data_IF_975068143300
#
_entry.id   IF_975068143300
#
_cell.length_a   1.000
_cell.length_b   1.000
_cell.length_c   1.000
_cell.angle_alpha   90.00
_cell.angle_beta   90.00
_cell.angle_gamma   90.00
#
_symmetry.space_group_name_H-M   'P 1'
#
loop_
_entity.id
_entity.type
_entity.pdbx_description
1 polymer ?
#
# COMPACT_ATOMS: atom_id res chain seq x y z
N UNK A 1 -10.77 25.41 -0.20
CA UNK A 1 -9.90 24.41 0.95
C UNK A 1 -10.57 22.93 -0.03
N UNK A 2 -9.83 21.49 -0.62
CA UNK A 2 -9.89 20.38 -0.25
C UNK A 2 -9.92 19.64 0.28
N UNK A 3 -11.15 19.36 1.44
CA UNK A 3 -11.15 18.39 2.36
C UNK A 3 -11.07 17.28 2.13
N UNK A 4 -9.45 16.75 1.83
CA UNK A 4 -9.10 15.40 1.69
C UNK A 4 -9.64 14.03 2.58
N UNK A 5 -10.37 13.19 1.98
CA UNK A 5 -10.43 11.89 3.14
C UNK A 5 -9.41 11.50 3.39
N UNK A 6 -9.48 11.18 4.51
CA UNK A 6 -8.67 9.82 5.58
C UNK A 6 -8.54 8.88 4.66
N UNK A 7 -7.25 8.02 4.52
CA UNK A 7 -7.43 6.85 4.59
C UNK A 7 -6.30 5.70 5.42
N UNK A 8 -6.60 5.12 5.26
CA UNK A 8 -6.05 3.48 6.17
C UNK A 8 -4.62 3.16 4.68
N UNK A 9 -3.20 2.42 5.31
CA UNK A 9 -2.15 1.85 4.53
C UNK A 9 -2.14 0.49 5.05
N UNK A 10 -1.91 -0.32 4.66
CA UNK A 10 -1.54 -1.78 5.02
C UNK A 10 -0.80 -2.34 4.18
N UNK A 11 0.65 -2.64 5.02
CA UNK A 11 1.77 -3.24 4.12
C UNK A 11 1.99 -4.65 4.57
N UNK A 12 1.99 -5.65 3.50
CA UNK A 12 2.51 -6.88 3.43
C UNK A 12 3.78 -7.62 2.91
N UNK A 13 4.51 -8.22 3.89
CA UNK A 13 5.92 -8.80 4.29
C UNK A 13 5.90 -10.05 3.71
N UNK A 14 6.90 -10.96 2.95
CA UNK A 14 6.84 -12.01 2.74
C UNK A 14 8.06 -12.63 3.62
N UNK A 15 8.06 -13.78 3.63
CA UNK A 15 9.44 -14.25 5.15
C UNK A 15 10.99 -13.78 5.11
N UNK A 16 10.84 -13.34 3.88
CA UNK A 16 12.45 -12.28 3.67
C UNK A 16 12.23 -10.96 4.01
N UNK A 17 11.39 -10.63 4.58
CA UNK A 17 10.88 -9.14 4.95
C UNK A 17 10.60 -7.92 3.47
N UNK A 18 10.75 -8.32 2.82
CA UNK A 18 10.38 -7.87 1.15
C UNK A 18 8.94 -7.42 1.18
N UNK A 19 8.51 -5.70 0.79
CA UNK A 19 7.34 -5.36 0.83
C UNK A 19 6.87 -6.21 -0.39
N UNK A 20 5.68 -6.57 -0.13
CA UNK A 20 5.08 -7.14 -1.62
C UNK A 20 3.80 -6.96 -2.15
N UNK A 21 3.26 -6.14 -1.00
CA UNK A 21 1.74 -5.63 -1.25
C UNK A 21 1.60 -3.94 -0.45
N UNK A 22 1.04 -3.59 -1.15
CA UNK A 22 0.63 -2.15 -0.39
C UNK A 22 -0.62 -1.89 -0.45
N UNK A 23 -1.55 -2.02 -0.03
CA UNK A 23 -3.26 -1.53 0.20
C UNK A 23 -3.37 -0.27 0.61
N UNK A 24 -4.20 0.70 -0.05
CA UNK A 24 -4.76 2.25 0.28
C UNK A 24 -6.16 1.51 0.21
N UNK A 25 -6.73 2.31 1.33
CA UNK A 25 -8.46 2.33 1.52
C UNK A 25 -8.77 3.42 2.41
N UNK A 26 -9.94 4.18 1.57
CA UNK A 26 -10.83 4.94 2.31
C UNK A 26 -11.25 4.71 3.30
N UNK A 27 -11.34 5.85 4.48
CA UNK A 27 -12.09 5.68 5.66
C UNK A 27 -13.75 5.14 5.63
N UNK A 28 -13.85 5.75 4.52
CA UNK A 28 -15.56 5.13 4.01
C UNK A 28 -15.87 4.34 3.78
N UNK A 29 -14.42 3.44 2.85
CA UNK A 29 -14.75 2.19 2.03
C UNK A 29 -15.19 2.37 0.66
N UNK A 30 -15.73 3.58 0.17
CA UNK A 30 -15.58 4.46 -1.54
C UNK A 30 -14.95 4.13 -2.16
N UNK A 31 -13.28 3.87 -1.97
CA UNK A 31 -12.01 3.44 -3.14
C UNK A 31 -11.11 2.66 -1.75
N UNK A 32 -10.73 1.78 -2.86
CA UNK A 32 -9.64 0.61 -2.37
C UNK A 32 -8.42 0.23 -3.87
N UNK A 33 -7.47 0.25 -3.31
CA UNK A 33 -6.52 -0.10 -4.48
C UNK A 33 -5.36 -0.31 -3.53
N UNK A 34 -4.83 -1.66 -4.33
CA UNK A 34 -4.04 -2.58 -3.92
C UNK A 34 -2.59 -2.99 -4.88
N UNK A 35 -1.52 -1.96 -4.49
CA UNK A 35 -0.58 -2.27 -5.48
C UNK A 35 0.60 -3.45 -5.41
N UNK A 36 0.22 -4.77 -5.81
CA UNK A 36 1.31 -5.80 -5.97
C UNK A 36 2.98 -5.08 -6.69
N UNK A 37 3.59 -5.20 -5.38
CA UNK A 37 5.56 -5.05 -5.60
C UNK A 37 6.09 -6.05 -6.15
N UNK A 38 6.72 -6.07 -7.39
CA UNK A 38 7.54 -6.86 -7.74
C UNK A 38 9.07 -6.94 -6.88
N UNK A 39 9.17 -8.44 -6.79
CA UNK A 39 10.60 -8.63 -5.84
C UNK A 39 11.87 -7.74 -5.82
N UNK A 40 11.94 -7.58 -7.42
CA UNK A 40 13.31 -6.50 -8.06
C UNK A 40 12.81 -5.31 -7.86
N UNK A 41 12.09 -4.70 -7.41
CA UNK A 41 11.71 -3.28 -7.39
C UNK A 41 11.89 -2.39 -6.08
N UNK A 42 12.93 -3.30 -5.00
CA UNK A 42 13.15 -2.37 -3.84
C UNK A 42 14.53 -2.80 -3.38
N UNK A 43 15.48 -2.75 -4.06
CA UNK A 43 17.15 -2.95 -4.07
C UNK A 43 17.15 -1.46 -3.48
N UNK A 44 17.08 -1.01 -2.32
CA UNK A 44 17.91 -0.11 -2.37
C UNK A 44 19.26 0.16 -2.55
N UNK A 45 20.05 0.53 -3.29
CA UNK A 45 21.58 1.00 -3.43
C UNK A 45 22.40 1.42 -1.98
#
# INVERSE_FOLDING_TARGET
>A
MISLEPYQQAYTYDTGSNLTNLSHQANSGNWQQTLAIHPNSNRGF
#
